data_IF_677704993634
#
_entry.id   IF_677704993634
#
_cell.length_a   1.000
_cell.length_b   1.000
_cell.length_c   1.000
_cell.angle_alpha   90.00
_cell.angle_beta   90.00
_cell.angle_gamma   90.00
#
_symmetry.space_group_name_H-M   'P 1'
#
loop_
_entity.id
_entity.type
_entity.pdbx_description
1 polymer ?
#
# COMPACT_ATOMS: atom_id res chain seq x y z
N UNK A 1 7.55 10.92 -3.11
CA UNK A 1 7.88 11.58 -4.59
C UNK A 1 8.22 11.20 -5.55
N UNK A 2 9.08 9.81 -5.65
CA UNK A 2 9.47 9.75 -7.07
C UNK A 2 8.12 8.50 -7.67
N UNK A 3 7.24 7.80 -6.81
CA UNK A 3 6.21 6.98 -7.42
C UNK A 3 5.12 7.58 -8.07
N UNK A 4 4.40 8.72 -7.49
CA UNK A 4 3.10 10.07 -7.83
C UNK A 4 4.01 10.22 -9.39
N UNK A 5 4.93 10.31 -10.17
CA UNK A 5 5.39 10.78 -10.85
C UNK A 5 4.81 10.20 -12.01
N UNK A 6 5.79 8.28 -12.16
CA UNK A 6 5.88 7.37 -12.64
C UNK A 6 4.04 6.80 -12.98
N UNK A 7 3.52 6.78 -11.85
CA UNK A 7 1.72 6.62 -11.97
C UNK A 7 1.11 7.91 -13.20
N UNK A 8 1.56 9.03 -12.73
CA UNK A 8 0.78 10.00 -13.64
C UNK A 8 1.59 9.77 -15.31
N UNK A 9 2.83 9.78 -15.70
CA UNK A 9 3.48 9.41 -16.95
C UNK A 9 3.21 8.21 -17.58
N UNK A 10 3.54 6.59 -17.21
CA UNK A 10 3.43 5.76 -17.46
C UNK A 10 3.05 4.84 -16.72
N UNK A 11 1.32 4.80 -16.20
CA UNK A 11 0.35 4.30 -15.67
C UNK A 11 0.74 2.20 -15.54
N UNK A 12 0.61 1.99 -16.90
CA UNK A 12 0.97 0.46 -17.36
C UNK A 12 2.25 -0.15 -16.71
N UNK A 13 2.89 0.65 -16.45
CA UNK A 13 4.69 0.29 -16.30
C UNK A 13 4.28 0.28 -14.58
N UNK A 14 3.93 1.36 -14.24
CA UNK A 14 3.70 1.65 -12.66
C UNK A 14 3.24 0.08 -11.81
N UNK A 15 2.07 -0.07 -13.03
CA UNK A 15 1.51 -1.30 -12.17
C UNK A 15 2.76 -2.82 -12.41
N UNK A 16 3.14 -3.19 -13.68
CA UNK A 16 4.00 -3.94 -13.44
C UNK A 16 4.88 -3.98 -12.24
N UNK A 17 5.33 -2.31 -12.16
CA UNK A 17 6.58 -2.60 -10.78
C UNK A 17 5.84 -2.75 -9.56
N UNK A 18 4.80 -2.04 -9.75
CA UNK A 18 4.04 -2.49 -8.15
C UNK A 18 3.65 -3.64 -7.43
N UNK A 19 3.00 -4.76 -8.67
CA UNK A 19 2.92 -5.74 -8.69
C UNK A 19 4.08 -6.64 -8.44
N UNK A 20 5.45 -6.30 -8.92
CA UNK A 20 6.57 -6.99 -8.29
C UNK A 20 7.22 -6.78 -7.10
N UNK A 21 6.90 -4.97 -6.81
CA UNK A 21 6.96 -4.83 -5.51
C UNK A 21 6.01 -5.48 -4.06
N UNK A 22 5.07 -5.87 -4.58
CA UNK A 22 4.08 -6.63 -3.82
C UNK A 22 4.58 -7.52 -3.34
N UNK A 23 4.95 -8.74 -4.51
CA UNK A 23 5.21 -9.93 -3.94
C UNK A 23 6.44 -9.94 -3.36
N UNK A 24 7.43 -8.86 -3.44
CA UNK A 24 8.73 -8.84 -2.99
C UNK A 24 8.36 -8.60 -1.23
N UNK A 25 7.67 -7.52 -1.14
CA UNK A 25 7.44 -6.69 -0.03
C UNK A 25 6.37 -8.35 1.32
N UNK A 26 5.64 -8.85 0.37
CA UNK A 26 4.65 -9.91 1.10
C UNK A 26 5.99 -10.85 1.62
N UNK A 27 6.74 -11.38 0.19
CA UNK A 27 7.79 -12.17 1.04
C UNK A 27 8.52 -11.94 2.28
N UNK A 28 9.04 -10.44 2.14
CA UNK A 28 9.91 -9.87 3.63
C UNK A 28 8.95 -10.05 4.98
N UNK A 29 7.87 -9.80 4.81
CA UNK A 29 7.09 -9.45 5.80
C UNK A 29 6.14 -10.53 6.52
N UNK A 30 6.54 -11.78 5.82
CA UNK A 30 6.29 -12.90 6.92
C UNK A 30 6.96 -13.44 7.86
N UNK A 31 8.83 -12.75 7.40
CA UNK A 31 9.04 -12.78 8.81
C UNK A 31 9.30 -12.06 9.30
N UNK A 32 8.81 -11.16 9.18
CA UNK A 32 8.67 -9.53 9.98
C UNK A 32 7.54 -9.37 10.89
N UNK A 33 6.66 -9.99 10.26
CA UNK A 33 5.05 -9.84 11.28
C UNK A 33 4.19 -8.45 11.25
N UNK A 34 4.92 -7.70 10.23
CA UNK A 34 4.64 -6.56 10.06
C UNK A 34 4.18 -6.27 8.77
N UNK A 35 2.77 -6.16 7.97
CA UNK A 35 2.03 -6.04 6.65
C UNK A 35 1.64 -4.33 6.00
N UNK A 36 2.91 -3.45 6.69
CA UNK A 36 2.91 -2.27 6.25
C UNK A 36 3.29 -1.72 5.51
N UNK A 37 4.04 -2.40 4.37
CA UNK A 37 4.97 -2.12 3.68
C UNK A 37 4.14 -2.41 2.46
N UNK A 38 3.44 -3.51 2.33
CA UNK A 38 2.20 -4.36 1.39
C UNK A 38 0.73 -3.32 1.29
N UNK A 39 0.45 -2.90 2.74
CA UNK A 39 -0.57 -2.18 2.57
C UNK A 39 -0.37 -0.46 1.90
N UNK A 40 0.76 0.08 1.95
CA UNK A 40 1.26 1.05 1.44
C UNK A 40 1.27 1.00 -0.83
N UNK A 41 1.71 -0.43 -1.19
CA UNK A 41 1.81 -0.99 -2.38
C UNK A 41 0.68 -0.78 -2.98
N UNK A 42 -0.50 -1.42 -2.14
CA UNK A 42 -1.92 -1.67 -2.46
C UNK A 42 -2.45 -0.67 -2.72
N UNK A 43 -2.15 0.34 -1.84
CA UNK A 43 -2.68 1.74 -1.95
C UNK A 43 -2.63 2.65 -3.36
N UNK A 44 -0.71 2.19 -3.36
CA UNK A 44 -0.74 2.96 -5.05
C UNK A 44 -0.81 1.98 -5.82
N UNK A 45 -1.51 0.69 -6.08
CA UNK A 45 -2.01 -0.39 -7.10
C UNK A 45 -3.42 -0.20 -7.24
N UNK A 46 -4.21 0.29 -6.23
CA UNK A 46 -5.76 0.81 -6.68
C UNK A 46 -5.54 2.04 -7.39
N UNK A 47 -4.50 3.00 -6.90
CA UNK A 47 -4.89 4.85 -7.83
C UNK A 47 -4.60 4.18 -9.37
N UNK A 48 -3.53 3.40 -9.35
CA UNK A 48 -2.90 2.96 -10.84
C UNK A 48 -4.02 2.28 -11.43
N UNK A 49 -4.87 1.59 -10.79
CA UNK A 49 -5.97 0.44 -11.98
C UNK A 49 -7.13 1.61 -11.78
N UNK A 50 -7.38 2.76 -11.01
CA UNK A 50 -8.21 3.81 -11.33
C UNK A 50 -7.71 4.85 -12.38
N UNK A 51 -6.70 5.22 -12.28
CA UNK A 51 -5.67 5.62 -13.94
C UNK A 51 -6.12 4.75 -15.01
N UNK A 52 -5.85 3.58 -14.98
CA UNK A 52 -5.94 2.26 -15.85
C UNK A 52 -7.67 2.16 -16.33
N UNK A 53 -8.88 2.46 -15.49
CA UNK A 53 -10.42 2.16 -15.59
C UNK A 53 -10.29 0.94 -15.44
N UNK A 54 -9.64 0.50 -14.76
CA UNK A 54 -10.08 -0.74 -13.90
C UNK A 54 -10.64 -0.65 -12.13
N UNK A 55 -11.73 -0.34 -12.37
CA UNK A 55 -12.59 -0.08 -11.17
C UNK A 55 -12.83 -1.25 -10.15
N UNK A 56 -12.88 -2.57 -10.76
CA UNK A 56 -13.05 -3.43 -9.51
C UNK A 56 -11.75 -4.12 -9.18
N UNK A 57 -10.75 -4.09 -9.81
CA UNK A 57 -9.40 -4.14 -9.45
C UNK A 57 -9.16 -2.93 -8.54
N UNK A 58 -9.33 -1.90 -8.85
CA UNK A 58 -8.83 -0.36 -7.57
C UNK A 58 -9.73 -0.83 -5.80
N UNK A 59 -10.45 -1.44 -6.31
CA UNK A 59 -11.58 -1.52 -5.01
C UNK A 59 -10.80 -2.86 -4.24
N UNK A 60 -10.55 -3.43 -5.01
CA UNK A 60 -10.10 -5.05 -4.42
C UNK A 60 -8.69 -4.59 -3.81
N UNK A 61 -7.74 -3.90 -4.24
CA UNK A 61 -6.58 -3.65 -3.81
C UNK A 61 -6.65 -2.70 -2.56
N UNK A 62 -7.75 -1.83 -2.75
CA UNK A 62 -7.84 -1.15 -1.74
C UNK A 62 -8.76 -1.54 -0.67
N UNK A 63 -9.56 -2.06 -0.61
CA UNK A 63 -10.26 -3.01 0.87
C UNK A 63 -9.03 -4.44 1.25
N UNK A 64 -8.36 -4.40 0.32
CA UNK A 64 -6.95 -5.17 1.11
C UNK A 64 -6.16 -4.53 1.92
N UNK A 65 -5.64 -3.01 1.48
CA UNK A 65 -4.94 -2.63 2.02
C UNK A 65 -5.76 -2.18 3.34
N UNK A 66 -6.80 -1.88 3.69
CA UNK A 66 -7.92 -1.24 4.35
C UNK A 66 -8.00 -2.14 5.51
N UNK A 67 -7.94 -3.61 5.24
CA UNK A 67 -7.77 -4.62 5.99
C UNK A 67 -6.55 -4.99 6.68
N UNK A 68 -5.58 -5.09 6.03
CA UNK A 68 -3.99 -4.63 6.72
C UNK A 68 -3.65 -3.66 7.45
N UNK A 69 -4.12 -2.72 6.96
CA UNK A 69 -4.34 -1.05 8.18
C UNK A 69 -5.17 -1.34 9.49
N UNK A 70 -6.49 -2.35 9.12
CA UNK A 70 -7.33 -3.17 10.81
C UNK A 70 -6.27 -3.64 11.01
N UNK A 71 -5.77 -4.64 10.96
CA UNK A 71 -5.31 -5.12 11.61
C UNK A 71 -4.01 -5.17 12.28
N UNK A 72 -3.19 -3.79 11.41
CA UNK A 72 -1.90 -3.15 12.06
C UNK A 72 -2.52 -2.38 13.07
N UNK A 73 -3.73 -1.30 12.79
CA UNK A 73 -3.92 -0.87 14.01
C UNK A 73 -4.58 -1.65 15.40
N UNK A 74 -5.39 -2.52 15.47
CA UNK A 74 -5.92 -3.52 16.14
C UNK A 74 -4.53 -4.18 16.85
N UNK A 75 -3.24 -4.42 16.41
CA UNK A 75 -2.38 -5.09 16.96
C UNK A 75 -1.57 -3.99 17.74
N UNK A 76 -1.77 -2.98 18.10
CA UNK A 76 -1.58 -1.66 18.70
C UNK A 76 -0.15 -1.14 18.83
N UNK A 77 0.41 -1.73 16.80
CA UNK A 77 1.68 -1.09 16.60
C UNK A 77 1.38 0.56 15.60
N UNK A 78 0.16 0.66 15.50
CA UNK A 78 -0.03 1.79 14.31
C UNK A 78 -1.34 3.01 15.41
N UNK A 79 -0.97 4.21 15.48
CA UNK A 79 -2.13 5.08 16.23
C UNK A 79 -2.40 5.96 15.01
N UNK A 80 -4.10 5.64 14.99
CA UNK A 80 -5.00 6.33 13.79
C UNK A 80 -4.55 7.66 13.92
N UNK A 81 -4.51 7.81 12.51
CA UNK A 81 -4.10 9.65 12.37
C UNK A 81 -5.02 10.07 11.49
N UNK A 82 -5.63 10.94 11.27
CA UNK A 82 -6.65 11.35 10.57
C UNK A 82 -6.11 12.25 8.94
N UNK A 83 -6.04 11.29 7.93
CA UNK A 83 -5.97 11.72 6.93
C UNK A 83 -5.90 10.23 5.79
N UNK A 84 -6.47 9.96 5.07
CA UNK A 84 -6.65 8.45 3.78
C UNK A 84 -5.54 8.59 3.56
N UNK A 85 -4.65 9.48 3.12
CA UNK A 85 -3.52 9.95 2.48
C UNK A 85 -2.46 9.50 3.16
N UNK A 86 -2.59 10.40 4.62
CA UNK A 86 -1.38 10.53 5.82
C UNK A 86 -1.01 9.14 6.08
N UNK A 87 -2.47 8.32 6.65
CA UNK A 87 -2.43 6.74 7.10
C UNK A 87 -1.44 6.16 6.19
N UNK A 88 -0.96 5.78 4.91
CA UNK A 88 0.14 5.32 4.72
C UNK A 88 1.56 5.56 4.72
N UNK A 89 1.34 7.48 4.92
CA UNK A 89 2.93 7.41 5.42
C UNK A 89 3.62 7.33 6.88
N UNK A 90 2.60 7.13 7.31
CA UNK A 90 2.90 6.10 9.04
C UNK A 90 3.25 5.01 8.72
N UNK A 91 3.29 4.01 8.10
CA UNK A 91 3.71 2.99 7.93
C UNK A 91 4.94 2.92 7.91
N UNK A 92 5.71 4.00 6.86
CA UNK A 92 7.29 3.74 7.52
C UNK A 92 7.72 3.85 8.98
N UNK A 93 7.17 4.42 9.58
CA UNK A 93 7.70 4.56 11.41
C UNK A 93 7.23 3.40 11.88
N UNK A 94 8.29 2.34 11.72
CA UNK A 94 8.64 1.38 12.57
C UNK A 94 8.93 2.21 14.03
N UNK A 95 7.77 1.90 14.64
CA UNK A 95 8.52 2.17 16.33
C UNK A 95 9.59 1.21 16.84
N UNK A 96 10.54 1.58 16.65
CA UNK A 96 11.84 0.76 17.01
C UNK A 96 11.94 0.77 18.59
N UNK A 97 11.50 -0.61 18.64
CA UNK A 97 11.46 -0.62 20.11
C UNK A 97 12.66 -1.68 20.67
#
# INVERSE_FOLDING_TARGET
MGNLRLLQERPEEALDLLEKALKITRINEREKNDQGDSARVLDKLAKTYEMLAHPMKSKEARTEADTIYATLTTSGLYDPIGSEDEKWEFLTCIKFR
#
